data_IF_915256776322
#
_entry.id   IF_915256776322
#
_cell.length_a   1.000
_cell.length_b   1.000
_cell.length_c   1.000
_cell.angle_alpha   90.00
_cell.angle_beta   90.00
_cell.angle_gamma   90.00
#
_symmetry.space_group_name_H-M   'P 1'
#
loop_
_entity.id
_entity.type
_entity.pdbx_description
1 polymer ?
#
# COMPACT_ATOMS: atom_id res chain seq x y z
N UNK A 1 -5.19 -16.55 -9.53
CA UNK A 1 -6.63 -16.45 -9.56
C UNK A 1 -6.20 -15.30 -10.83
N UNK A 2 -6.31 -15.49 -12.34
CA UNK A 2 -6.48 -14.13 -13.04
C UNK A 2 -7.52 -12.70 -12.38
N UNK A 3 -8.53 -13.33 -12.08
CA UNK A 3 -9.37 -12.62 -12.12
C UNK A 3 -9.71 -11.53 -10.69
N UNK A 4 -8.56 -12.29 -9.79
CA UNK A 4 -8.31 -11.03 -8.35
C UNK A 4 -7.23 -10.29 -8.86
N UNK A 5 -6.40 -10.54 -9.65
CA UNK A 5 -5.53 -9.87 -9.90
C UNK A 5 -5.71 -8.82 -10.84
N UNK A 6 -6.77 -8.82 -11.86
CA UNK A 6 -7.11 -7.82 -12.75
C UNK A 6 -8.23 -6.72 -11.90
N UNK A 7 -8.53 -6.89 -11.10
CA UNK A 7 -9.74 -6.40 -9.96
C UNK A 7 -8.62 -5.44 -9.20
N UNK A 8 -7.63 -5.81 -8.45
CA UNK A 8 -6.54 -5.23 -7.90
C UNK A 8 -6.05 -4.20 -8.93
N UNK A 9 -5.86 -4.21 -10.06
CA UNK A 9 -5.57 -3.65 -11.17
C UNK A 9 -6.04 -2.26 -10.71
N UNK A 10 -7.54 -2.71 -11.61
CA UNK A 10 -8.53 -1.74 -11.62
C UNK A 10 -8.84 -0.78 -10.55
N UNK A 11 -8.26 -1.48 -9.29
CA UNK A 11 -8.35 -0.30 -7.81
C UNK A 11 -7.44 0.43 -7.91
N UNK A 12 -6.24 0.16 -8.59
CA UNK A 12 -5.17 1.40 -8.54
C UNK A 12 -5.03 2.47 -9.62
N UNK A 13 -5.61 2.29 -10.40
CA UNK A 13 -6.27 3.61 -11.57
C UNK A 13 -7.21 4.43 -11.11
N UNK A 14 -7.76 4.09 -9.79
CA UNK A 14 -8.46 5.02 -9.23
C UNK A 14 -7.80 6.09 -8.54
N UNK A 15 -8.36 7.41 -9.22
CA UNK A 15 -7.38 8.23 -9.14
C UNK A 15 -7.67 8.99 -7.62
N UNK A 16 -8.77 8.65 -6.98
CA UNK A 16 -8.84 9.22 -5.28
C UNK A 16 -8.31 8.02 -4.53
N UNK A 17 -7.75 6.92 -4.90
CA UNK A 17 -7.10 5.62 -4.41
C UNK A 17 -5.91 5.41 -4.38
N UNK A 18 -5.34 6.55 -6.00
CA UNK A 18 -4.12 6.68 -6.04
C UNK A 18 -3.40 7.99 -5.07
N UNK A 19 -4.06 9.33 -5.03
CA UNK A 19 -4.54 9.92 -3.89
C UNK A 19 -3.67 9.79 -2.55
N UNK A 20 -4.91 8.54 -2.14
CA UNK A 20 -4.74 7.84 -0.52
C UNK A 20 -3.20 7.32 -0.93
N UNK A 21 -2.67 6.61 -1.24
CA UNK A 21 -1.63 6.08 -1.51
C UNK A 21 0.11 6.68 -1.92
N UNK A 22 -0.23 7.89 -2.59
CA UNK A 22 0.92 8.89 -2.46
C UNK A 22 0.82 9.37 -1.08
N UNK A 23 -0.23 9.79 -0.39
CA UNK A 23 -0.04 9.51 1.14
C UNK A 23 0.31 8.85 1.99
N UNK A 24 -0.21 7.86 1.62
CA UNK A 24 0.58 6.41 2.85
C UNK A 24 1.97 6.71 2.16
N UNK A 25 2.69 6.75 1.18
CA UNK A 25 3.66 6.65 0.59
C UNK A 25 5.12 8.06 1.17
N UNK A 26 3.93 8.95 1.29
CA UNK A 26 4.92 10.18 1.97
C UNK A 26 4.75 9.85 3.59
N UNK A 27 4.05 9.75 3.83
CA UNK A 27 3.95 9.26 5.28
C UNK A 27 4.98 8.02 5.82
N UNK A 28 5.03 7.19 5.40
CA UNK A 28 6.19 5.95 5.41
C UNK A 28 7.40 6.76 5.08
N UNK A 29 7.82 7.26 4.18
CA UNK A 29 9.00 8.20 4.11
C UNK A 29 9.49 9.20 5.23
N UNK A 30 8.63 9.75 5.56
CA UNK A 30 8.51 10.68 7.15
C UNK A 30 9.23 9.53 8.33
N UNK A 31 8.18 8.08 8.40
CA UNK A 31 8.42 7.83 9.64
C UNK A 31 10.04 6.87 9.85
N UNK A 32 9.81 5.91 8.14
CA UNK A 32 11.10 5.11 8.31
C UNK A 32 12.73 6.06 7.15
N UNK A 33 12.23 7.12 6.76
CA UNK A 33 13.28 7.40 6.00
C UNK A 33 13.51 6.93 4.59
N UNK A 34 12.74 5.60 4.20
CA UNK A 34 12.44 5.34 2.92
C UNK A 34 12.27 5.35 2.00
N UNK A 35 12.72 5.48 0.64
CA UNK A 35 11.99 5.84 -0.31
C UNK A 35 11.91 4.71 -1.30
N UNK A 36 10.21 4.29 -1.34
CA UNK A 36 9.41 3.07 -2.01
C UNK A 36 9.19 4.04 -3.20
N UNK A 37 9.19 3.28 -4.35
CA UNK A 37 7.90 3.23 -5.67
C UNK A 37 6.87 3.08 -5.26
N UNK A 38 6.07 3.76 -5.97
CA UNK A 38 4.53 4.21 -6.01
C UNK A 38 3.81 2.86 -6.43
N UNK A 39 3.85 1.86 -6.53
CA UNK A 39 3.63 0.09 -6.88
C UNK A 39 2.44 -0.48 -6.35
N UNK A 40 1.76 -1.20 -6.89
CA UNK A 40 0.60 -1.70 -6.89
C UNK A 40 1.04 -3.18 -6.11
N UNK A 41 2.76 -3.57 -6.63
CA UNK A 41 2.97 -4.99 -6.27
C UNK A 41 3.69 -4.62 -4.52
N UNK A 42 4.08 -3.52 -4.24
CA UNK A 42 4.36 -2.90 -2.85
C UNK A 42 3.16 -2.83 -2.07
N UNK A 43 2.17 -1.57 -2.35
CA UNK A 43 1.04 -1.46 -1.44
C UNK A 43 -0.10 -2.45 -1.59
N UNK A 44 0.07 -2.79 -2.36
CA UNK A 44 -1.51 -3.82 -2.58
C UNK A 44 -0.90 -5.08 -2.35
N UNK A 45 -0.03 -5.86 -2.98
CA UNK A 45 0.39 -7.08 -2.79
C UNK A 45 1.24 -7.39 -1.72
N UNK A 46 1.75 -6.67 -1.23
CA UNK A 46 2.73 -6.13 -0.07
C UNK A 46 4.23 -6.55 -0.18
N UNK A 47 4.68 -7.22 -1.30
CA UNK A 47 5.75 -7.61 -2.04
C UNK A 47 7.15 -6.93 -1.29
N UNK A 48 7.73 -6.97 -0.72
CA UNK A 48 8.59 -5.92 -0.34
C UNK A 48 9.86 -5.79 -1.32
N UNK A 49 10.73 -4.88 -1.44
CA UNK A 49 11.59 -4.42 -2.64
C UNK A 49 12.89 -5.55 -1.32
N UNK A 50 13.40 -5.93 -2.88
CA UNK A 50 14.95 -6.82 -2.05
C UNK A 50 16.05 -6.19 -2.01
N UNK A 51 16.17 -4.54 -2.24
CA UNK A 51 16.89 -3.71 -1.35
C UNK A 51 16.73 -3.21 -0.10
N UNK A 52 15.54 -3.71 0.60
CA UNK A 52 15.07 -3.59 2.01
C UNK A 52 15.75 -5.02 2.84
N UNK A 53 16.56 -5.32 3.06
CA UNK A 53 17.10 -6.59 3.93
C UNK A 53 16.95 -6.69 5.58
N UNK A 54 16.87 -5.40 6.04
CA UNK A 54 16.78 -5.48 7.59
C UNK A 54 15.17 -6.28 8.11
N UNK A 55 14.91 -7.16 8.46
CA UNK A 55 13.58 -7.84 9.12
C UNK A 55 12.49 -6.49 9.98
N UNK A 56 13.34 -5.85 10.88
CA UNK A 56 12.38 -5.20 11.65
C UNK A 56 11.58 -3.99 10.80
N UNK A 57 12.53 -3.57 9.46
CA UNK A 57 11.71 -2.69 8.67
C UNK A 57 11.28 -2.92 7.55
N UNK A 58 11.14 -4.37 7.55
CA UNK A 58 9.66 -5.27 6.25
C UNK A 58 9.17 -5.48 7.40
N UNK A 59 9.04 -5.61 8.85
CA UNK A 59 8.21 -5.77 9.50
C UNK A 59 6.91 -4.88 10.25
N UNK A 60 8.09 -3.49 10.35
CA UNK A 60 6.84 -2.27 10.49
C UNK A 60 6.36 -2.02 9.00
N UNK A 61 6.95 -1.65 7.97
CA UNK A 61 6.44 -1.71 7.24
C UNK A 61 5.11 -2.39 6.74
N UNK A 62 4.97 -3.77 6.82
CA UNK A 62 4.22 -4.47 6.76
C UNK A 62 2.77 -4.78 7.35
N UNK A 63 3.17 -3.68 8.80
CA UNK A 63 2.05 -3.10 9.67
C UNK A 63 1.60 -1.93 9.05
N UNK A 64 2.48 -1.34 8.88
CA UNK A 64 1.80 0.19 8.12
C UNK A 64 1.03 -0.08 6.87
N UNK A 65 1.80 -0.86 6.12
CA UNK A 65 0.24 -0.98 4.73
C UNK A 65 -0.57 -1.96 5.40
N UNK A 66 -0.22 -2.57 6.07
CA UNK A 66 -1.61 -3.86 6.72
C UNK A 66 -2.91 -2.72 7.17
N UNK A 67 -2.68 -1.61 8.11
CA UNK A 67 -3.26 -1.01 8.58
C UNK A 67 -4.38 0.37 7.53
N UNK A 68 -2.95 0.70 6.06
CA UNK A 68 -3.78 1.49 5.37
C UNK A 68 -4.86 0.68 4.51
N UNK A 69 -4.34 -0.26 3.90
CA UNK A 69 -5.09 -1.79 3.21
C UNK A 69 -6.79 -1.73 4.09
N UNK A 70 -6.90 -2.02 5.20
CA UNK A 70 -7.78 -2.13 6.29
C UNK A 70 -8.77 -0.53 6.01
N UNK A 71 -7.77 0.69 6.14
CA UNK A 71 -8.64 2.08 6.12
C UNK A 71 -9.20 1.97 4.56
N UNK A 72 -8.94 1.81 3.88
CA UNK A 72 -9.22 1.77 2.51
C UNK A 72 -10.75 0.64 2.78
N UNK A 73 -10.52 -0.44 3.01
CA UNK A 73 -11.68 -1.32 2.98
C UNK A 73 -12.56 -0.68 4.04
N UNK A 74 -12.69 -0.49 5.22
CA UNK A 74 -13.67 0.60 6.01
C UNK A 74 -13.93 1.71 5.27
N UNK A 75 -13.23 2.22 4.12
CA UNK A 75 -14.05 3.31 3.64
C UNK A 75 -14.75 3.19 2.96
N UNK A 76 -14.64 1.94 2.62
CA UNK A 76 -15.78 1.44 1.39
C UNK A 76 -17.36 1.15 2.54
N UNK A 77 -17.27 0.78 3.50
CA UNK A 77 -18.10 0.25 4.52
C UNK A 77 -19.05 1.51 4.96
N UNK A 78 -18.71 2.46 4.92
CA UNK A 78 -19.16 3.64 5.34
C UNK A 78 -20.56 3.79 4.00
N UNK A 79 -21.87 4.30 4.26
CA UNK A 79 -22.66 4.19 3.52
C UNK A 79 -22.41 5.96 3.77
N UNK A 80 -22.41 6.56 2.26
CA UNK A 80 -23.34 8.18 1.45
C UNK A 80 -24.73 8.15 2.12
#
# INVERSE_FOLDING_TARGET
DVHHILGKILFWDCPKLQNFWKNIQKEIKQIMGINLPLEPAIYILGIMPDSMTDKNSKYLLRILLLIAKKTITNLHKCPL
#
